data_IF_292706990700
#
_entry.id   IF_292706990700
#
_cell.length_a   1.000
_cell.length_b   1.000
_cell.length_c   1.000
_cell.angle_alpha   90.00
_cell.angle_beta   90.00
_cell.angle_gamma   90.00
#
_symmetry.space_group_name_H-M   'P 1'
#
loop_
_entity.id
_entity.type
_entity.pdbx_description
1 polymer ?
#
# COMPACT_ATOMS: atom_id res chain seq x y z
N UNK A 1 -13.28 -28.81 -7.81
CA UNK A 1 -13.34 -27.45 -8.58
C UNK A 1 -12.76 -27.35 -9.84
N UNK A 2 -13.77 -27.08 -10.92
CA UNK A 2 -12.84 -26.57 -12.39
C UNK A 2 -11.89 -25.47 -12.26
N UNK A 3 -10.73 -25.88 -13.29
CA UNK A 3 -9.83 -25.21 -13.35
C UNK A 3 -10.02 -23.56 -13.58
N UNK A 4 -9.77 -22.68 -12.82
CA UNK A 4 -9.74 -21.59 -13.32
C UNK A 4 -8.84 -20.95 -14.90
N UNK A 5 -10.04 -20.47 -15.55
CA UNK A 5 -9.41 -19.86 -16.67
C UNK A 5 -8.34 -18.87 -16.92
N UNK A 6 -7.04 -19.38 -16.57
CA UNK A 6 -5.60 -18.20 -16.91
C UNK A 6 -5.72 -18.22 -18.44
N UNK A 7 -5.44 -17.14 -19.09
CA UNK A 7 -4.77 -17.18 -20.30
C UNK A 7 -3.59 -15.85 -20.15
N UNK A 8 -2.53 -17.34 -20.49
CA UNK A 8 -0.96 -16.43 -20.52
C UNK A 8 -0.99 -15.12 -21.11
N UNK A 9 -0.24 -14.03 -20.88
CA UNK A 9 0.27 -12.98 -21.67
C UNK A 9 1.44 -12.79 -21.24
N UNK A 10 2.05 -13.09 -22.30
CA UNK A 10 3.39 -13.11 -22.33
C UNK A 10 3.66 -11.48 -23.36
N UNK A 11 4.30 -11.00 -22.00
CA UNK A 11 5.02 -9.90 -22.86
C UNK A 11 6.48 -9.70 -22.74
N UNK A 12 6.87 -9.29 -24.60
CA UNK A 12 8.23 -9.84 -25.07
C UNK A 12 8.64 -7.95 -24.74
N UNK A 13 9.49 -8.04 -23.52
CA UNK A 13 10.21 -7.10 -23.49
C UNK A 13 11.38 -6.50 -24.63
N UNK A 14 11.67 -5.63 -24.77
CA UNK A 14 12.18 -5.14 -26.47
C UNK A 14 13.65 -4.80 -25.66
N UNK A 15 14.29 -5.60 -26.35
CA UNK A 15 15.78 -5.90 -26.27
C UNK A 15 16.15 -7.15 -24.80
N UNK A 16 16.67 -8.15 -25.55
CA UNK A 16 16.72 -9.84 -25.18
C UNK A 16 16.47 -10.27 -24.40
N UNK A 17 16.11 -11.45 -25.00
CA UNK A 17 15.54 -12.94 -24.70
C UNK A 17 14.94 -13.52 -23.21
N UNK A 18 14.07 -12.71 -22.69
CA UNK A 18 13.74 -13.53 -21.47
C UNK A 18 12.12 -12.67 -21.55
N UNK A 19 10.97 -13.80 -22.01
CA UNK A 19 9.65 -14.16 -22.30
C UNK A 19 9.14 -13.95 -20.71
N UNK A 20 8.57 -12.53 -20.37
CA UNK A 20 8.36 -12.96 -18.92
C UNK A 20 6.46 -12.93 -19.34
N UNK A 21 5.91 -14.44 -18.57
CA UNK A 21 4.39 -14.96 -19.34
C UNK A 21 3.61 -14.45 -18.17
N UNK A 22 2.65 -13.28 -17.88
CA UNK A 22 1.98 -12.82 -16.48
C UNK A 22 1.20 -13.79 -16.82
N UNK A 23 0.37 -14.67 -16.21
CA UNK A 23 -0.85 -15.21 -15.63
C UNK A 23 -1.90 -14.21 -15.21
N UNK A 24 -2.32 -13.37 -16.25
CA UNK A 24 -3.59 -12.61 -15.77
C UNK A 24 -4.97 -12.69 -15.94
N UNK A 25 -5.48 -12.58 -14.28
CA UNK A 25 -6.79 -13.69 -14.50
C UNK A 25 -7.41 -12.71 -15.42
N UNK A 26 -8.22 -13.59 -16.28
CA UNK A 26 -9.58 -12.89 -17.19
C UNK A 26 -10.65 -12.27 -16.58
N UNK A 27 -11.35 -11.38 -17.02
CA UNK A 27 -12.76 -11.12 -16.13
C UNK A 27 -13.78 -12.78 -16.18
N UNK A 28 -13.74 -13.50 -17.06
CA UNK A 28 -14.06 -14.30 -16.79
C UNK A 28 -13.61 -15.15 -15.99
N UNK A 29 -12.67 -15.65 -15.51
CA UNK A 29 -11.84 -16.03 -14.37
C UNK A 29 -12.43 -15.22 -12.88
N UNK A 30 -12.64 -13.89 -13.39
CA UNK A 30 -12.88 -13.15 -11.81
C UNK A 30 -14.02 -13.41 -11.38
N UNK A 31 -15.41 -13.44 -12.90
CA UNK A 31 -16.58 -14.03 -12.60
C UNK A 31 -16.49 -15.47 -11.35
N UNK A 32 -15.83 -16.29 -12.44
CA UNK A 32 -15.71 -17.98 -11.86
C UNK A 32 -15.32 -17.60 -10.52
N UNK A 33 -14.49 -17.35 -10.10
CA UNK A 33 -13.61 -16.88 -8.65
C UNK A 33 -14.96 -16.15 -7.69
N UNK A 34 -15.44 -15.30 -8.06
CA UNK A 34 -16.94 -14.10 -7.30
C UNK A 34 -17.79 -15.68 -6.98
N UNK A 35 -17.87 -16.64 -8.32
CA UNK A 35 -18.93 -17.51 -8.07
C UNK A 35 -18.85 -18.88 -6.38
N UNK A 36 -17.48 -19.07 -7.11
CA UNK A 36 -16.47 -19.93 -5.87
C UNK A 36 -16.56 -19.80 -4.58
N UNK A 37 -16.47 -17.96 -4.32
CA UNK A 37 -16.30 -17.50 -3.39
C UNK A 37 -17.63 -17.59 -2.73
N UNK A 38 -18.40 -17.17 -3.42
CA UNK A 38 -19.67 -17.54 -3.25
C UNK A 38 -20.66 -18.97 -2.83
N UNK A 39 -19.84 -19.32 -3.10
CA UNK A 39 -20.78 -20.56 -2.80
C UNK A 39 -19.89 -21.30 -1.48
N UNK A 40 -18.83 -21.27 -1.47
CA UNK A 40 -17.60 -21.81 -0.39
C UNK A 40 -18.03 -20.89 0.74
N UNK A 41 -17.78 -19.82 0.66
CA UNK A 41 -17.51 -18.77 2.21
C UNK A 41 -19.41 -18.28 2.58
N UNK A 42 -19.74 -17.17 1.45
CA UNK A 42 -20.76 -17.29 2.00
C UNK A 42 -22.14 -17.94 2.15
N UNK A 43 -22.01 -19.15 1.86
CA UNK A 43 -23.24 -20.09 1.93
C UNK A 43 -22.66 -20.82 3.17
N UNK A 44 -21.28 -21.10 3.79
CA UNK A 44 -20.97 -22.36 4.38
C UNK A 44 -20.83 -21.33 5.26
N UNK A 45 -21.29 -20.36 5.71
CA UNK A 45 -20.95 -19.23 7.15
C UNK A 45 -21.21 -17.93 6.86
N UNK A 46 -22.91 -17.59 6.61
CA UNK A 46 -23.34 -16.88 6.15
C UNK A 46 -23.31 -15.61 7.59
N UNK A 47 -23.29 -16.07 8.85
CA UNK A 47 -23.13 -14.77 9.98
C UNK A 47 -21.91 -14.64 10.20
N UNK A 48 -20.44 -15.47 9.53
CA UNK A 48 -19.36 -15.09 9.86
C UNK A 48 -19.25 -13.56 8.94
N UNK A 49 -19.76 -14.08 8.00
CA UNK A 49 -19.59 -12.87 6.30
C UNK A 49 -20.24 -11.44 6.65
N UNK A 50 -21.83 -12.09 7.46
CA UNK A 50 -22.22 -10.79 7.71
C UNK A 50 -21.85 -10.16 9.25
N UNK A 51 -21.05 -11.05 10.33
CA UNK A 51 -20.16 -9.93 10.98
C UNK A 51 -19.17 -9.43 10.72
N UNK A 52 -18.51 -9.67 9.76
CA UNK A 52 -17.34 -8.93 9.02
C UNK A 52 -17.28 -7.85 7.48
N UNK A 53 -18.47 -7.90 7.45
CA UNK A 53 -19.32 -6.74 6.89
C UNK A 53 -19.38 -5.83 7.30
N UNK A 54 -20.22 -6.08 8.54
CA UNK A 54 -20.57 -5.50 9.34
C UNK A 54 -20.01 -4.54 10.08
N UNK A 55 -18.88 -5.54 10.51
CA UNK A 55 -17.38 -4.75 11.13
C UNK A 55 -16.61 -4.29 10.70
N UNK A 56 -16.35 -3.94 9.02
CA UNK A 56 -15.83 -3.42 7.78
C UNK A 56 -16.77 -2.54 7.66
N UNK A 57 -18.51 -2.22 7.90
CA UNK A 57 -19.23 -1.40 7.38
C UNK A 57 -18.71 0.06 8.39
N UNK A 58 -18.36 -0.47 9.67
CA UNK A 58 -17.80 0.60 10.94
C UNK A 58 -16.95 1.48 10.52
N UNK A 59 -16.06 0.49 9.80
CA UNK A 59 -14.54 1.23 9.60
C UNK A 59 -14.20 0.77 8.25
N UNK A 60 -14.64 1.74 7.14
CA UNK A 60 -14.48 0.93 5.43
C UNK A 60 -12.73 1.43 5.32
N UNK A 61 -12.13 2.22 6.11
CA UNK A 61 -11.50 2.94 5.67
C UNK A 61 -10.11 1.99 6.30
N UNK A 62 -10.19 1.47 7.27
CA UNK A 62 -8.80 0.35 7.99
C UNK A 62 -8.60 -0.52 7.36
N UNK A 63 -8.84 -1.14 6.21
CA UNK A 63 -7.54 -2.04 5.32
C UNK A 63 -7.36 -1.54 4.63
N UNK A 64 -7.63 -0.40 3.83
CA UNK A 64 -6.36 0.61 3.03
C UNK A 64 -5.41 1.50 3.60
N UNK A 65 -5.72 1.95 4.91
CA UNK A 65 -4.89 2.54 5.91
C UNK A 65 -3.64 1.55 6.29
N UNK A 66 -3.91 0.30 6.87
CA UNK A 66 -3.13 -0.45 6.56
C UNK A 66 -2.22 -0.98 5.92
N UNK A 67 -2.93 -1.24 4.88
CA UNK A 67 -2.09 -0.79 3.24
C UNK A 67 -1.08 0.00 3.05
N UNK A 68 -1.98 1.40 2.96
CA UNK A 68 -0.71 2.31 2.91
C UNK A 68 0.38 2.69 4.16
N UNK A 69 -0.20 1.84 5.37
CA UNK A 69 1.04 2.16 6.46
C UNK A 69 2.06 1.28 6.24
N UNK A 70 1.74 -0.14 5.89
CA UNK A 70 2.95 -1.18 5.30
C UNK A 70 3.45 -1.19 4.23
N UNK A 71 2.88 -0.34 3.40
CA UNK A 71 3.69 -0.45 1.78
C UNK A 71 4.30 1.10 1.54
N UNK A 72 4.00 2.03 2.41
CA UNK A 72 4.13 3.29 2.38
C UNK A 72 4.99 4.00 3.26
N UNK A 73 4.59 3.86 4.73
CA UNK A 73 5.06 4.53 5.88
C UNK A 73 6.36 3.86 6.35
N UNK A 74 5.87 2.40 6.25
CA UNK A 74 7.01 1.45 6.31
C UNK A 74 8.07 1.58 6.39
N UNK A 75 8.16 1.12 4.59
CA UNK A 75 9.73 1.04 4.49
C UNK A 75 10.38 2.71 3.96
N UNK A 76 9.59 3.77 3.81
CA UNK A 76 9.89 5.69 4.46
C UNK A 76 10.99 5.84 5.32
N UNK A 77 10.11 4.73 6.60
CA UNK A 77 10.91 4.96 7.95
C UNK A 77 11.94 4.18 8.19
N UNK A 78 12.19 2.74 7.16
CA UNK A 78 13.20 2.42 7.60
C UNK A 78 13.86 2.63 6.75
N UNK A 79 13.97 3.26 5.14
CA UNK A 79 15.10 4.21 4.84
C UNK A 79 15.59 5.21 5.61
N UNK A 80 14.37 6.38 6.05
CA UNK A 80 15.17 7.43 6.81
C UNK A 80 16.22 6.96 8.01
N UNK A 81 15.73 6.03 8.92
CA UNK A 81 16.57 5.70 9.53
C UNK A 81 18.04 5.07 9.36
N UNK A 82 17.78 4.12 8.28
CA UNK A 82 19.20 4.03 7.40
C UNK A 82 20.00 5.08 7.19
N UNK A 83 19.41 6.21 6.81
CA UNK A 83 20.33 7.20 6.17
C UNK A 83 20.65 8.26 7.52
N UNK A 84 19.81 8.19 8.13
CA UNK A 84 20.11 9.15 9.79
C UNK A 84 21.16 7.94 10.14
N UNK A 85 21.50 7.07 10.47
CA UNK A 85 22.62 5.80 11.05
C UNK A 85 23.45 6.15 10.37
N UNK A 86 23.55 6.57 8.84
CA UNK A 86 24.66 6.65 8.17
C UNK A 86 25.18 8.35 8.02
N UNK A 87 24.26 9.06 9.05
CA UNK A 87 24.76 10.33 9.36
C UNK A 87 24.27 11.71 8.26
N UNK A 88 23.40 11.52 7.43
CA UNK A 88 22.19 12.20 6.78
C UNK A 88 21.30 12.28 7.79
N UNK A 89 21.37 13.89 8.07
CA UNK A 89 20.89 14.32 9.00
C UNK A 89 19.72 15.81 8.56
N UNK A 90 19.08 16.30 9.29
CA UNK A 90 18.37 17.53 8.38
C UNK A 90 19.13 18.94 8.06
N UNK A 91 20.24 19.51 9.18
CA UNK A 91 21.37 19.91 8.58
C UNK A 91 22.06 19.60 7.41
N UNK A 92 22.00 18.60 7.01
CA UNK A 92 23.15 17.69 6.03
C UNK A 92 23.66 16.91 6.45
N UNK A 93 25.16 16.40 6.03
CA UNK A 93 25.89 15.58 6.35
C UNK A 93 26.48 16.03 7.82
N UNK A 94 26.71 14.67 9.03
CA UNK A 94 26.94 14.81 10.49
C UNK A 94 28.35 14.90 10.25
N UNK A 95 29.11 15.87 10.80
CA UNK A 95 30.38 15.83 11.13
C UNK A 95 30.59 14.20 11.45
N UNK A 96 32.06 13.56 11.24
CA UNK A 96 32.77 12.44 11.74
C UNK A 96 31.93 11.25 11.53
N UNK A 97 31.16 11.22 10.30
CA UNK A 97 29.46 10.30 10.13
C UNK A 97 30.39 9.34 8.86
N UNK A 98 29.86 8.17 8.77
CA UNK A 98 30.13 7.23 7.88
C UNK A 98 29.50 8.20 6.55
N UNK A 99 28.77 8.74 6.30
CA UNK A 99 28.86 9.59 5.22
C UNK A 99 29.38 10.83 4.53
N UNK A 100 30.04 11.67 5.50
CA UNK A 100 30.77 12.93 5.83
C UNK A 100 32.13 12.47 5.17
N UNK A 101 32.99 10.63 5.59
CA UNK A 101 33.99 10.22 5.35
C UNK A 101 33.68 9.92 3.76
N UNK A 102 32.67 9.15 3.29
CA UNK A 102 32.53 9.32 2.10
C UNK A 102 32.44 10.46 1.11
N UNK A 103 32.16 11.21 1.40
CA UNK A 103 32.11 12.65 0.93
C UNK A 103 33.43 13.25 1.13
N UNK A 104 33.88 13.52 1.51
CA UNK A 104 35.73 13.36 1.73
C UNK A 104 36.62 12.88 0.90
N UNK A 105 36.00 11.47 0.78
CA UNK A 105 36.84 10.40 -0.27
C UNK A 105 36.59 10.52 -1.82
N UNK A 106 35.41 10.68 -1.99
CA UNK A 106 35.03 10.40 -3.21
C UNK A 106 34.52 11.52 -4.18
N UNK A 107 34.16 13.02 -3.04
CA UNK A 107 33.44 14.21 -3.42
C UNK A 107 33.90 14.66 -3.53
N UNK A 108 35.20 15.25 -2.50
CA UNK A 108 35.97 16.36 -1.60
C UNK A 108 35.15 17.53 -1.00
N UNK A 109 34.68 18.65 -1.93
CA UNK A 109 34.11 19.66 -1.57
C UNK A 109 32.81 19.79 -2.73
N UNK A 110 32.64 18.92 -3.48
CA UNK A 110 31.87 19.04 -4.76
C UNK A 110 30.42 17.95 -4.94
N UNK A 111 29.64 18.10 -4.64
CA UNK A 111 28.34 16.65 -4.84
C UNK A 111 27.68 17.12 -5.59
N UNK A 112 28.05 16.16 -6.92
CA UNK A 112 26.93 16.46 -8.19
C UNK A 112 25.33 15.98 -7.92
N UNK A 113 24.55 17.12 -8.25
CA UNK A 113 23.33 17.42 -7.73
C UNK A 113 22.32 16.06 -8.18
N UNK A 114 23.29 15.11 -9.26
CA UNK A 114 22.01 14.02 -9.65
C UNK A 114 22.40 12.88 -9.23
N UNK A 115 23.41 13.00 -8.45
CA UNK A 115 24.09 11.50 -7.76
C UNK A 115 22.42 10.68 -6.72
N UNK A 116 23.63 9.49 -6.48
CA UNK A 116 23.01 8.50 -5.42
C UNK A 116 23.07 9.50 -3.96
N UNK A 117 24.41 9.98 -4.07
CA UNK A 117 24.43 11.16 -2.62
C UNK A 117 23.78 12.15 -2.48
N UNK A 118 23.35 12.71 -3.54
CA UNK A 118 22.46 14.20 -3.57
C UNK A 118 20.66 13.88 -2.96
N UNK A 119 20.47 13.24 -3.93
CA UNK A 119 19.60 11.86 -3.49
C UNK A 119 19.30 11.51 -1.87
N UNK A 120 20.37 10.66 -1.57
CA UNK A 120 20.31 10.60 0.10
C UNK A 120 20.25 11.47 0.85
N UNK A 121 21.03 12.50 0.75
CA UNK A 121 20.97 13.59 1.53
C UNK A 121 19.86 14.82 1.51
N UNK A 122 18.81 14.58 0.45
CA UNK A 122 17.54 15.70 0.02
C UNK A 122 16.53 14.91 0.87
N UNK A 123 16.85 13.11 0.51
CA UNK A 123 15.84 12.15 1.35
C UNK A 123 16.51 12.64 3.09
N UNK A 124 17.21 12.75 3.90
CA UNK A 124 17.72 13.01 5.06
C UNK A 124 17.04 14.04 5.74
N UNK A 125 17.07 15.04 4.99
CA UNK A 125 16.79 16.28 4.81
C UNK A 125 15.06 15.88 5.16
N UNK A 126 14.36 15.59 4.85
CA UNK A 126 12.68 14.90 4.63
C UNK A 126 12.39 14.36 6.00
N UNK A 127 13.61 13.88 6.99
CA UNK A 127 13.29 13.40 7.91
C UNK A 127 12.61 13.40 9.14
N UNK A 128 12.37 14.65 9.60
CA UNK A 128 11.96 15.35 10.84
C UNK A 128 10.61 16.20 10.99
N UNK A 129 10.13 17.13 9.46
CA UNK A 129 8.99 17.63 9.50
C UNK A 129 8.06 16.65 9.36
N UNK A 130 7.97 15.73 9.24
CA UNK A 130 6.63 14.50 8.93
C UNK A 130 6.60 13.81 9.82
N UNK A 131 7.46 13.79 11.21
CA UNK A 131 7.29 13.12 12.57
C UNK A 131 6.99 14.15 14.06
N UNK A 132 7.05 15.38 13.82
CA UNK A 132 6.30 16.13 14.79
C UNK A 132 4.97 15.78 14.32
N UNK A 133 4.24 15.99 15.31
CA UNK A 133 2.33 16.43 15.53
C UNK A 133 2.08 17.46 15.02
N UNK A 134 2.68 18.46 13.80
CA UNK A 134 1.54 18.77 12.80
C UNK A 134 0.83 18.11 11.98
N UNK A 135 0.01 17.61 12.22
CA UNK A 135 -1.63 18.48 12.35
C UNK A 135 -1.42 19.68 11.65
N UNK A 136 -0.88 19.78 10.76
CA UNK A 136 -1.55 20.02 9.28
C UNK A 136 -2.95 19.40 9.37
N UNK A 137 -3.84 20.12 9.89
CA UNK A 137 -5.42 19.72 9.38
C UNK A 137 -5.28 19.46 8.09
N UNK A 138 -4.48 18.56 7.25
CA UNK A 138 -4.87 17.98 6.02
C UNK A 138 -6.71 17.69 6.01
N UNK A 139 -7.05 19.03 5.98
CA UNK A 139 -8.93 19.15 6.11
C UNK A 139 -9.49 17.83 5.16
N UNK A 140 -9.49 16.65 6.01
CA UNK A 140 -10.30 15.61 5.08
C UNK A 140 -11.55 16.28 3.81
N UNK A 141 -10.48 16.23 2.89
CA UNK A 141 -11.61 16.28 1.69
C UNK A 141 -13.04 16.09 1.35
N UNK A 142 -13.78 16.82 1.53
CA UNK A 142 -15.24 16.84 2.04
C UNK A 142 -15.94 15.20 1.35
N UNK A 143 -15.26 15.30 0.37
CA UNK A 143 -15.55 14.02 -1.17
C UNK A 143 -14.77 12.97 -0.71
N UNK A 144 -13.80 12.92 0.18
CA UNK A 144 -13.16 11.61 0.58
C UNK A 144 -14.32 11.23 1.92
N UNK A 145 -14.30 11.65 2.62
CA UNK A 145 -15.47 11.57 4.07
C UNK A 145 -17.15 11.18 3.45
N UNK A 146 -17.49 11.91 2.65
CA UNK A 146 -18.76 11.37 2.00
C UNK A 146 -18.51 10.05 1.20
N UNK A 147 -17.50 9.55 0.93
CA UNK A 147 -17.04 8.45 0.16
C UNK A 147 -17.06 7.48 0.44
N UNK A 148 -16.12 7.43 1.79
CA UNK A 148 -16.16 6.10 2.86
C UNK A 148 -17.35 6.29 3.43
N UNK A 149 -17.99 7.25 3.62
CA UNK A 149 -19.65 6.86 4.41
C UNK A 149 -20.77 5.94 3.17
N UNK A 150 -20.86 6.46 2.36
CA UNK A 150 -21.36 5.55 0.94
C UNK A 150 -20.58 4.23 1.40
N UNK A 151 -19.34 4.00 1.06
CA UNK A 151 -19.04 2.87 0.71
C UNK A 151 -19.46 1.95 2.64
N UNK A 152 -19.55 2.82 3.57
CA UNK A 152 -19.83 2.17 4.89
C UNK A 152 -21.41 1.52 4.45
N UNK A 153 -22.24 2.53 3.94
CA UNK A 153 -23.91 2.08 3.71
C UNK A 153 -23.71 0.98 3.21
N UNK A 154 -22.99 1.35 1.69
CA UNK A 154 -23.21 0.22 0.86
C UNK A 154 -22.42 -1.49 1.48
N UNK A 155 -21.88 -1.47 2.30
CA UNK A 155 -21.11 -2.64 3.48
C UNK A 155 -22.60 -3.43 4.38
N UNK A 156 -23.16 -1.88 4.96
CA UNK A 156 -24.06 -2.75 6.04
C UNK A 156 -25.31 -3.31 5.11
N UNK A 157 -25.83 -2.45 4.35
CA UNK A 157 -26.75 -2.96 3.42
C UNK A 157 -26.54 -3.99 2.88
N UNK A 158 -24.99 -4.58 2.60
CA UNK A 158 -24.44 -5.81 2.07
C UNK A 158 -25.32 -7.02 3.32
N UNK A 159 -24.47 -6.44 4.31
CA UNK A 159 -24.27 -7.47 5.37
C UNK A 159 -26.08 -7.92 5.96
N UNK A 160 -27.09 -6.86 5.78
CA UNK A 160 -27.91 -6.81 5.96
C UNK A 160 -28.86 -7.98 4.72
N UNK A 161 -28.66 -7.42 3.53
CA UNK A 161 -29.26 -9.13 2.41
C UNK A 161 -28.17 -10.24 3.14
N UNK A 162 -27.19 -10.36 2.99
CA UNK A 162 -26.89 -11.87 3.74
C UNK A 162 -27.23 -12.31 4.40
N UNK A 163 -27.71 -12.04 5.69
CA UNK A 163 -28.52 -12.09 6.58
C UNK A 163 -30.10 -12.40 6.57
N UNK A 164 -30.57 -11.74 6.05
CA UNK A 164 -31.75 -12.12 5.91
C UNK A 164 -31.83 -13.06 4.56
N UNK A 165 -31.25 -12.85 3.55
CA UNK A 165 -31.37 -14.17 2.91
C UNK A 165 -30.52 -15.30 3.02
N UNK A 166 -29.67 -14.99 3.73
CA UNK A 166 -29.19 -16.81 4.16
C UNK A 166 -28.99 -17.16 6.20
N UNK A 167 -29.77 -16.49 6.85
CA UNK A 167 -29.61 -16.71 7.93
C UNK A 167 -31.06 -17.14 8.58
N UNK A 168 -31.89 -17.77 7.10
CA UNK A 168 -33.41 -18.02 7.90
C UNK A 168 -32.97 -19.49 7.47
N UNK A 169 -31.90 -20.22 6.99
CA UNK A 169 -31.82 -21.61 6.54
C UNK A 169 -30.75 -22.09 7.79
#
# INVERSE_FOLDING_TARGET
MPPIQTRPVCITAVADANRVCITVPTMEGLKQALIAFRREVLMKYPYICAAVLLLWSFYPQFPFQVLYFVFYVVPRSIILGILTCLGFERGGVRSDSIASRYQSQYYGGYTPGNGFFSRSQSYGAIGQDGSDGSTLAEQPHPIRRIFWRFIGWLLLYGSLVVLLKYGGQ
#
